data_IF_998649008911
#
_entry.id   IF_998649008911
#
_cell.length_a   1.000
_cell.length_b   1.000
_cell.length_c   1.000
_cell.angle_alpha   90.00
_cell.angle_beta   90.00
_cell.angle_gamma   90.00
#
_symmetry.space_group_name_H-M   'P 1'
#
loop_
_entity.id
_entity.type
_entity.pdbx_description
1 polymer ?
#
# COMPACT_ATOMS: atom_id res chain seq x y z
N UNK A 1 13.19 32.56 9.75
CA UNK A 1 14.11 32.06 10.51
C UNK A 1 15.80 31.48 10.19
N UNK A 2 16.60 32.36 10.68
CA UNK A 2 17.81 31.93 10.30
C UNK A 2 18.73 30.89 11.34
N UNK A 3 19.81 30.84 11.10
CA UNK A 3 20.44 29.89 11.94
C UNK A 3 21.11 30.95 13.14
N UNK A 4 20.75 32.16 13.44
CA UNK A 4 21.02 32.76 14.35
C UNK A 4 19.44 32.49 15.27
N UNK A 5 18.42 32.33 14.92
CA UNK A 5 17.25 32.60 15.60
C UNK A 5 17.37 31.13 16.17
N UNK A 6 17.66 30.08 15.45
CA UNK A 6 18.49 28.64 16.24
C UNK A 6 19.41 28.73 16.76
N UNK A 7 20.07 29.58 17.55
CA UNK A 7 20.95 29.60 18.41
C UNK A 7 20.21 30.40 19.49
N UNK A 8 19.75 31.58 19.20
CA UNK A 8 18.71 32.47 20.46
C UNK A 8 17.60 31.65 21.16
N UNK A 9 17.19 30.88 19.98
CA UNK A 9 16.09 29.39 20.71
C UNK A 9 17.06 28.94 21.97
N UNK A 10 17.97 28.55 21.15
CA UNK A 10 19.37 27.60 22.07
C UNK A 10 19.50 28.14 23.52
N UNK A 11 19.72 29.01 23.55
CA UNK A 11 20.22 29.85 24.61
C UNK A 11 19.18 30.67 25.09
N UNK A 12 17.80 30.86 24.95
CA UNK A 12 16.81 31.17 25.86
C UNK A 12 16.49 29.34 25.82
N UNK A 13 16.45 28.61 25.97
CA UNK A 13 16.27 27.41 26.31
C UNK A 13 17.30 26.69 27.63
N UNK A 14 18.71 27.09 27.40
CA UNK A 14 19.75 26.59 27.89
C UNK A 14 19.27 27.74 29.42
N UNK A 15 19.16 29.27 29.37
CA UNK A 15 18.46 29.54 30.34
C UNK A 15 17.81 29.03 31.25
N UNK A 16 15.71 28.94 30.36
CA UNK A 16 15.16 28.00 31.24
C UNK A 16 15.38 26.52 31.79
N UNK A 17 16.46 25.90 31.67
CA UNK A 17 17.01 24.45 31.74
C UNK A 17 18.56 25.06 33.66
N UNK A 18 18.52 26.08 33.07
CA UNK A 18 19.38 26.30 34.17
C UNK A 18 18.42 26.87 34.93
N UNK A 19 17.62 27.71 35.48
CA UNK A 19 16.20 27.99 36.02
C UNK A 19 16.02 26.65 37.03
N UNK A 20 15.38 25.47 36.06
CA UNK A 20 14.78 24.08 36.33
C UNK A 20 15.50 23.63 37.71
N UNK A 21 16.80 23.59 37.22
CA UNK A 21 17.85 23.18 38.06
C UNK A 21 18.47 23.64 39.50
N UNK A 22 18.17 24.38 39.59
CA UNK A 22 18.05 25.85 40.38
C UNK A 22 17.18 27.51 40.49
N UNK A 23 16.11 27.02 40.91
CA UNK A 23 14.99 27.86 41.18
C UNK A 23 15.25 28.65 41.73
N UNK A 24 15.83 28.76 42.81
CA UNK A 24 16.04 29.53 43.59
C UNK A 24 17.38 31.04 43.23
N UNK A 25 18.28 30.61 42.59
CA UNK A 25 18.96 31.46 41.49
C UNK A 25 17.87 32.04 40.33
N UNK A 26 17.18 32.13 40.45
CA UNK A 26 15.96 32.44 38.66
C UNK A 26 14.84 33.67 39.32
N UNK A 27 14.76 33.83 40.63
CA UNK A 27 13.97 34.89 41.14
C UNK A 27 14.24 36.29 40.40
N UNK A 28 15.34 36.72 39.67
CA UNK A 28 15.19 37.88 39.37
C UNK A 28 15.15 37.68 37.46
N UNK A 29 15.06 36.09 36.94
CA UNK A 29 15.27 36.08 35.95
C UNK A 29 13.86 35.68 35.19
N UNK A 30 12.89 36.34 36.11
CA UNK A 30 11.35 36.02 35.56
C UNK A 30 10.74 36.43 34.20
N UNK A 31 12.03 37.78 33.90
CA UNK A 31 11.33 38.73 32.71
C UNK A 31 11.86 37.81 31.69
N UNK A 32 13.43 37.52 31.77
CA UNK A 32 13.85 36.98 31.03
C UNK A 32 13.22 35.46 30.59
N UNK A 33 12.34 34.99 31.69
CA UNK A 33 12.47 33.83 30.88
C UNK A 33 10.78 33.87 30.28
N UNK A 34 10.15 34.69 30.73
CA UNK A 34 8.29 35.53 30.41
C UNK A 34 8.89 36.04 28.96
N UNK A 35 10.05 36.55 28.53
CA UNK A 35 10.64 36.97 27.31
C UNK A 35 10.55 35.86 26.37
N UNK A 36 11.49 34.63 26.99
CA UNK A 36 11.81 33.55 26.41
C UNK A 36 10.44 32.63 26.20
N UNK A 37 9.78 32.75 26.62
CA UNK A 37 8.25 32.19 26.35
C UNK A 37 7.78 32.61 25.31
N UNK A 38 7.27 33.97 25.76
CA UNK A 38 6.93 34.81 24.63
C UNK A 38 7.42 34.58 23.40
N UNK A 39 8.69 34.69 23.23
CA UNK A 39 9.36 34.22 21.63
C UNK A 39 8.94 32.57 21.01
N UNK A 40 9.16 31.66 21.94
CA UNK A 40 8.55 30.39 21.70
C UNK A 40 7.32 30.08 21.45
N UNK A 41 6.45 31.21 22.30
CA UNK A 41 4.78 30.79 21.70
C UNK A 41 4.59 31.71 20.39
N UNK A 42 5.38 32.41 19.95
CA UNK A 42 5.90 33.48 18.77
C UNK A 42 6.13 32.66 17.43
N UNK A 43 6.91 31.37 18.06
CA UNK A 43 6.69 30.58 16.63
C UNK A 43 5.69 29.65 16.40
N UNK A 44 4.30 30.69 16.20
CA UNK A 44 3.47 30.01 16.24
C UNK A 44 3.01 30.00 14.30
N UNK A 45 2.19 28.42 13.99
CA UNK A 45 1.45 28.50 12.12
C UNK A 45 2.80 28.06 11.75
N UNK A 46 2.54 29.28 10.08
CA UNK A 46 2.89 29.29 9.13
C UNK A 46 4.38 29.39 8.93
N UNK A 47 5.15 30.00 10.39
CA UNK A 47 6.27 30.36 10.06
C UNK A 47 7.47 29.14 10.69
N UNK A 48 6.49 28.87 11.64
CA UNK A 48 7.21 27.39 12.06
C UNK A 48 7.27 25.82 10.94
N UNK A 49 6.06 26.16 10.22
CA UNK A 49 5.87 25.22 8.72
C UNK A 49 6.71 26.12 8.45
N UNK A 50 7.15 27.06 7.63
CA UNK A 50 7.89 27.40 6.32
C UNK A 50 9.09 27.32 6.74
N UNK A 51 9.81 27.77 8.49
CA UNK A 51 10.97 26.89 8.78
C UNK A 51 11.22 25.64 8.46
N UNK A 52 10.49 24.74 8.85
CA UNK A 52 10.47 23.21 8.73
C UNK A 52 10.80 22.88 7.21
N UNK A 53 9.53 23.42 6.96
CA UNK A 53 10.06 23.46 5.21
C UNK A 53 11.09 23.84 4.31
N UNK A 54 11.65 24.82 4.93
CA UNK A 54 13.55 25.18 4.52
C UNK A 54 14.22 24.17 5.15
N UNK A 55 14.08 23.30 6.19
CA UNK A 55 15.35 23.01 6.99
C UNK A 55 15.02 21.25 6.68
N UNK A 56 14.40 21.07 5.85
CA UNK A 56 13.56 19.42 5.33
C UNK A 56 14.76 19.46 4.62
N UNK A 57 15.63 19.86 4.09
CA UNK A 57 16.61 19.46 3.03
C UNK A 57 18.08 19.99 3.14
N UNK A 58 17.96 19.82 4.71
CA UNK A 58 19.32 19.64 5.40
C UNK A 58 18.85 18.79 6.72
N UNK A 59 19.34 17.24 6.81
CA UNK A 59 19.50 16.29 7.57
C UNK A 59 20.14 16.13 8.90
N UNK A 60 21.09 17.48 9.08
CA UNK A 60 22.22 17.82 10.38
C UNK A 60 21.23 19.24 10.88
N UNK A 61 20.62 19.92 9.85
CA UNK A 61 19.76 20.77 11.09
C UNK A 61 18.44 20.49 11.45
N UNK A 62 17.86 19.18 11.12
CA UNK A 62 16.97 18.90 11.89
C UNK A 62 17.41 17.37 12.94
N UNK A 63 18.24 17.22 12.44
CA UNK A 63 18.83 16.15 13.92
C UNK A 63 19.70 16.92 15.04
N UNK A 64 20.13 18.07 14.51
CA UNK A 64 20.15 19.26 15.63
C UNK A 64 18.93 19.49 16.61
N UNK A 65 18.13 20.41 15.61
CA UNK A 65 16.68 20.67 16.11
C UNK A 65 16.18 19.05 17.24
N UNK A 66 16.02 18.05 16.69
CA UNK A 66 15.40 16.63 16.86
C UNK A 66 16.37 16.57 18.88
N UNK A 67 17.53 16.46 18.36
CA UNK A 67 18.15 16.23 19.46
C UNK A 67 18.21 17.12 20.47
N UNK A 68 17.83 18.55 20.64
CA UNK A 68 17.84 19.46 21.10
C UNK A 68 16.75 19.13 22.32
N UNK A 69 15.17 19.20 21.26
CA UNK A 69 13.95 18.83 21.80
C UNK A 69 14.31 17.80 22.94
N UNK A 70 14.41 16.65 22.04
CA UNK A 70 14.63 15.57 22.69
C UNK A 70 15.22 15.47 24.18
N UNK A 71 16.46 16.39 24.23
CA UNK A 71 17.16 16.26 25.62
C UNK A 71 16.32 17.58 26.67
N UNK A 72 15.73 17.99 26.04
CA UNK A 72 14.89 18.80 26.77
C UNK A 72 13.82 18.07 27.73
N UNK A 73 12.88 17.49 26.71
CA UNK A 73 11.72 16.85 27.09
C UNK A 73 12.05 15.58 28.46
N UNK A 74 13.48 15.27 28.37
CA UNK A 74 13.85 14.19 29.40
C UNK A 74 14.01 15.37 30.79
N UNK A 75 14.29 16.74 30.61
CA UNK A 75 14.83 16.94 31.74
C UNK A 75 13.34 17.94 31.99
N UNK A 76 12.41 17.97 31.43
CA UNK A 76 10.91 18.65 31.23
C UNK A 76 10.25 17.33 32.45
N UNK A 77 10.16 16.21 31.61
CA UNK A 77 9.26 14.99 33.16
C UNK A 77 10.36 15.03 33.93
N UNK A 78 11.65 14.77 34.09
CA UNK A 78 12.47 14.73 34.84
C UNK A 78 12.03 15.61 36.42
N UNK A 79 11.97 17.22 35.71
CA UNK A 79 11.64 18.29 36.76
C UNK A 79 10.44 18.28 37.34
N UNK A 80 9.08 17.97 36.65
CA UNK A 80 8.03 17.84 36.47
C UNK A 80 7.76 17.03 37.93
N UNK A 81 7.95 15.89 37.20
CA UNK A 81 7.90 14.86 38.68
C UNK A 81 8.46 15.58 40.03
N UNK A 82 9.61 16.38 40.06
CA UNK A 82 10.03 16.97 41.28
C UNK A 82 9.43 17.84 41.46
N UNK A 83 8.94 18.98 40.82
CA UNK A 83 7.80 19.81 40.79
C UNK A 83 7.12 19.86 41.55
N UNK A 84 5.77 18.40 41.38
CA UNK A 84 4.68 17.60 41.83
C UNK A 84 5.25 17.43 42.97
N UNK A 85 6.01 17.35 43.56
CA UNK A 85 6.55 16.94 44.56
C UNK A 85 6.93 18.10 45.83
N UNK A 86 7.14 19.51 45.32
CA UNK A 86 7.63 20.37 45.73
C UNK A 86 6.68 21.77 45.81
N UNK A 87 5.59 21.95 46.52
CA UNK A 87 4.77 23.37 46.33
C UNK A 87 4.93 24.22 46.04
N UNK A 88 5.13 24.45 44.72
CA UNK A 88 5.47 25.57 44.30
C UNK A 88 5.09 26.36 43.01
N UNK A 89 3.78 27.27 43.88
CA UNK A 89 2.89 27.82 42.97
C UNK A 89 3.73 28.63 41.84
N UNK A 90 4.43 29.39 41.81
CA UNK A 90 4.95 30.30 41.17
C UNK A 90 5.08 29.63 39.46
N UNK A 91 6.54 28.49 39.78
CA UNK A 91 6.80 28.03 38.60
C UNK A 91 6.10 26.95 37.82
N UNK A 92 5.27 26.17 38.92
CA UNK A 92 4.67 24.65 38.20
C UNK A 92 2.99 25.45 37.20
N UNK A 93 2.69 27.03 36.71
CA UNK A 93 2.22 27.27 35.70
C UNK A 93 2.96 27.13 34.33
N UNK A 94 4.09 28.22 34.84
CA UNK A 94 5.04 28.32 33.67
C UNK A 94 5.95 26.80 33.07
N UNK A 95 5.58 25.88 33.68
CA UNK A 95 6.36 24.62 33.22
C UNK A 95 4.89 23.34 32.76
N UNK A 96 3.82 24.18 32.89
CA UNK A 96 2.72 23.57 32.77
C UNK A 96 2.77 23.96 31.01
N UNK A 97 2.85 25.53 30.87
CA UNK A 97 2.68 25.36 29.20
C UNK A 97 4.04 25.53 28.64
N UNK A 98 5.43 25.37 29.30
CA UNK A 98 6.07 24.52 28.45
C UNK A 98 5.75 23.14 28.03
N UNK A 99 5.26 22.25 28.87
CA UNK A 99 5.33 21.09 28.70
C UNK A 99 4.06 21.29 27.21
N UNK A 100 3.27 22.14 27.25
CA UNK A 100 1.77 22.59 26.36
C UNK A 100 2.64 22.27 24.96
N UNK A 101 3.35 23.60 24.75
CA UNK A 101 4.39 24.33 23.80
C UNK A 101 5.60 22.69 23.47
N UNK A 102 6.25 22.17 24.13
CA UNK A 102 6.90 21.08 23.80
C UNK A 102 6.03 20.38 23.15
N UNK A 103 4.55 19.84 23.44
CA UNK A 103 3.80 18.56 22.97
C UNK A 103 3.54 18.90 21.80
N UNK A 104 3.23 20.10 21.62
CA UNK A 104 2.54 20.89 20.09
C UNK A 104 4.02 20.89 19.03
N UNK A 105 5.17 21.72 19.67
CA UNK A 105 6.09 21.57 18.75
C UNK A 105 6.33 20.26 17.67
N UNK A 106 6.89 19.44 19.08
CA UNK A 106 7.38 17.64 19.07
C UNK A 106 5.94 17.48 17.68
N UNK A 107 4.76 17.74 17.94
CA UNK A 107 3.80 16.88 16.88
C UNK A 107 3.84 17.24 15.47
N UNK A 108 4.10 18.87 15.49
CA UNK A 108 4.37 19.50 14.16
C UNK A 108 6.00 18.87 13.08
N UNK A 109 6.87 19.00 13.90
CA UNK A 109 8.32 18.14 13.49
C UNK A 109 8.00 17.26 13.34
N UNK A 110 6.90 15.84 13.98
CA UNK A 110 6.60 14.82 13.62
C UNK A 110 6.13 15.01 12.17
N UNK A 111 5.25 15.70 12.04
CA UNK A 111 4.31 15.73 11.15
C UNK A 111 5.37 16.38 9.82
N UNK A 112 6.10 17.36 9.97
CA UNK A 112 6.97 18.01 8.81
C UNK A 112 8.42 17.13 8.64
N UNK A 113 9.05 16.12 9.43
CA UNK A 113 9.97 15.48 9.59
C UNK A 113 10.02 14.53 8.64
N UNK A 114 10.40 14.43 7.03
CA UNK A 114 10.33 13.65 6.13
C UNK A 114 11.62 13.97 5.30
N UNK A 115 12.52 12.78 5.93
CA UNK A 115 13.91 12.60 5.12
C UNK A 115 13.18 12.00 4.06
N UNK A 116 14.33 12.36 2.33
CA UNK A 116 14.12 11.77 1.42
C UNK A 116 13.26 10.30 1.39
N UNK A 117 12.23 10.28 0.39
CA UNK A 117 11.13 8.98 0.31
C UNK A 117 11.97 8.22 -1.01
N UNK A 118 12.05 7.33 -0.64
CA UNK A 118 12.30 6.28 -1.36
C UNK A 118 11.70 5.18 -1.97
N UNK A 119 11.75 4.37 -3.09
CA UNK A 119 10.49 3.72 -3.65
C UNK A 119 11.16 2.37 -3.85
N UNK A 120 10.66 1.53 -3.09
CA UNK A 120 11.04 0.29 -3.15
C UNK A 120 9.71 -0.52 -3.85
N UNK A 121 10.23 -1.37 -5.03
CA UNK A 121 8.88 -2.57 -5.17
C UNK A 121 8.98 -3.68 -4.62
N UNK A 122 7.77 -3.89 -4.06
CA UNK A 122 7.78 -5.22 -2.99
C UNK A 122 7.05 -6.29 -4.21
N UNK A 123 6.54 -5.74 -5.21
CA UNK A 123 5.99 -6.74 -6.51
C UNK A 123 5.77 -6.58 -7.25
N UNK A 124 5.73 -7.47 -8.19
CA UNK A 124 5.12 -7.63 -9.70
C UNK A 124 3.96 -7.99 -10.31
N UNK A 125 3.02 -7.34 -10.54
CA UNK A 125 1.49 -8.00 -11.30
C UNK A 125 1.73 -8.60 -12.65
N UNK A 126 1.07 -9.14 -13.27
CA UNK A 126 1.69 -9.29 -14.65
C UNK A 126 0.71 -8.19 -15.46
N UNK A 127 -0.17 -6.63 -14.60
CA UNK A 127 0.19 -5.90 -14.94
C UNK A 127 0.24 -4.70 -14.77
N UNK A 128 0.47 -4.82 -13.31
CA UNK A 128 0.56 -3.57 -12.29
C UNK A 128 2.28 -3.98 -11.66
N UNK A 129 2.80 -2.82 -11.48
CA UNK A 129 4.16 -2.88 -10.17
C UNK A 129 3.42 -2.16 -8.63
N UNK A 130 3.80 -2.88 -7.77
CA UNK A 130 3.27 -2.71 -6.34
C UNK A 130 4.79 -2.25 -5.80
N UNK A 131 4.41 -1.10 -5.29
CA UNK A 131 4.94 -0.25 -4.46
C UNK A 131 5.04 0.03 -3.00
N UNK A 132 5.86 0.03 -1.83
CA UNK A 132 5.76 0.98 -1.01
C UNK A 132 6.86 1.53 -1.03
N UNK A 133 6.50 3.03 -0.18
CA UNK A 133 7.36 3.97 0.51
C UNK A 133 8.27 3.49 1.51
N UNK A 134 9.57 3.62 1.42
CA UNK A 134 10.74 3.14 1.85
C UNK A 134 12.14 4.27 2.11
N UNK A 135 13.26 4.26 2.91
CA UNK A 135 14.01 4.61 3.48
C UNK A 135 13.37 6.28 3.96
N UNK A 136 12.14 6.58 4.57
CA UNK A 136 11.68 7.54 5.05
C UNK A 136 11.84 7.10 6.86
N UNK A 137 12.90 7.75 7.35
CA UNK A 137 12.78 7.87 8.83
C UNK A 137 11.60 8.98 9.46
N UNK A 138 10.98 8.01 10.23
CA UNK A 138 9.85 9.30 11.04
C UNK A 138 10.37 9.12 12.68
N UNK A 139 9.94 10.06 13.51
CA UNK A 139 10.78 10.28 14.75
C UNK A 139 9.37 9.65 15.59
N UNK A 140 9.62 8.78 17.01
CA UNK A 140 9.25 8.13 17.63
C UNK A 140 8.70 9.14 18.39
N UNK A 141 8.01 9.06 19.89
CA UNK A 141 7.21 9.70 20.67
C UNK A 141 8.32 10.23 21.63
N UNK A 142 9.93 10.38 21.63
CA UNK A 142 10.87 10.28 21.92
C UNK A 142 11.95 11.53 21.30
N UNK A 143 11.15 11.41 19.53
CA UNK A 143 11.53 12.45 18.53
C UNK A 143 13.09 11.71 18.03
N UNK A 144 13.02 9.93 18.47
CA UNK A 144 14.13 9.94 17.85
C UNK A 144 13.67 8.73 16.07
N UNK A 145 14.77 8.94 15.28
CA UNK A 145 14.76 8.29 13.87
C UNK A 145 14.62 7.40 14.14
N UNK A 146 13.50 6.52 13.41
CA UNK A 146 12.88 5.01 13.22
C UNK A 146 12.45 5.24 11.97
N UNK A 147 12.46 3.58 11.19
CA UNK A 147 12.03 3.53 10.08
C UNK A 147 11.03 3.45 9.84
N UNK A 148 10.39 4.45 9.19
CA UNK A 148 9.08 4.43 8.39
C UNK A 148 8.51 3.24 7.43
N UNK A 149 7.53 2.20 8.05
CA UNK A 149 7.02 1.17 7.60
C UNK A 149 5.56 1.79 7.12
N UNK A 150 5.23 2.03 5.82
CA UNK A 150 3.77 2.33 5.25
C UNK A 150 3.04 1.52 5.54
N UNK A 151 2.04 2.12 6.03
CA UNK A 151 0.60 0.90 5.96
C UNK A 151 -0.16 0.86 4.57
N UNK A 152 0.44 1.56 3.83
CA UNK A 152 0.07 1.11 2.61
C UNK A 152 1.18 0.75 1.63
N UNK A 153 0.49 0.62 0.42
CA UNK A 153 0.77 -0.43 -0.78
C UNK A 153 0.41 0.37 -2.19
N UNK A 154 1.36 0.91 -2.83
CA UNK A 154 0.97 1.54 -3.77
C UNK A 154 0.75 0.43 -5.44
N UNK A 155 -0.54 0.74 -5.82
CA UNK A 155 -0.35 -0.28 -7.47
C UNK A 155 -0.57 0.95 -8.22
N UNK A 156 0.23 0.94 -9.17
CA UNK A 156 0.68 1.93 -10.55
C UNK A 156 -0.26 1.88 -11.42
N UNK A 157 -1.62 2.59 -11.81
CA UNK A 157 -2.29 1.97 -12.84
C UNK A 157 -1.78 2.12 -13.76
N UNK A 158 -2.37 2.31 -15.04
CA UNK A 158 -1.89 2.91 -16.72
C UNK A 158 -2.09 4.57 -16.57
N UNK A 159 -2.01 4.86 -17.46
CA UNK A 159 -2.25 6.65 -17.54
C UNK A 159 -3.66 6.89 -17.87
N UNK A 160 -4.53 7.67 -17.39
CA UNK A 160 -5.96 8.01 -17.92
C UNK A 160 -5.70 8.85 -18.90
N UNK A 161 -6.53 9.31 -20.02
CA UNK A 161 -6.71 10.25 -20.97
C UNK A 161 -6.63 11.50 -20.43
N UNK A 162 -7.82 11.39 -19.72
CA UNK A 162 -8.62 12.57 -19.42
C UNK A 162 -9.25 12.48 -18.09
N UNK A 163 -9.95 13.39 -17.15
CA UNK A 163 -10.51 13.25 -15.60
C UNK A 163 -11.86 12.19 -15.94
N UNK A 164 -12.61 12.86 -17.02
CA UNK A 164 -14.03 11.62 -17.41
C UNK A 164 -13.67 10.17 -16.94
N UNK A 165 -12.64 9.98 -18.00
CA UNK A 165 -12.38 8.30 -18.03
C UNK A 165 -11.61 7.81 -16.30
N UNK A 166 -11.29 8.77 -15.59
CA UNK A 166 -10.90 8.65 -14.35
C UNK A 166 -11.95 8.53 -13.29
N UNK A 167 -12.85 9.10 -13.43
CA UNK A 167 -14.34 9.50 -13.20
C UNK A 167 -15.48 8.15 -13.21
N UNK A 168 -15.26 7.77 -14.27
CA UNK A 168 -15.69 6.77 -14.77
C UNK A 168 -15.29 5.06 -14.09
N UNK A 169 -13.95 5.53 -14.24
CA UNK A 169 -13.22 4.42 -13.77
C UNK A 169 -13.08 4.01 -12.23
N UNK A 170 -13.34 5.54 -11.08
CA UNK A 170 -13.19 5.35 -10.09
C UNK A 170 -14.85 5.05 -9.96
N UNK A 171 -15.55 5.18 -10.19
CA UNK A 171 -16.93 4.60 -9.67
C UNK A 171 -17.27 3.16 -9.85
N UNK A 172 -16.65 2.75 -11.33
CA UNK A 172 -16.40 1.28 -11.33
C UNK A 172 -15.91 0.52 -10.28
N UNK A 173 -14.91 1.14 -9.96
CA UNK A 173 -13.45 0.61 -9.03
C UNK A 173 -14.22 0.31 -7.36
N UNK A 174 -15.24 1.92 -6.94
CA UNK A 174 -15.51 1.65 -6.08
C UNK A 174 -17.30 1.08 -6.19
N UNK A 175 -17.81 0.75 -7.30
CA UNK A 175 -18.88 -0.11 -7.31
C UNK A 175 -18.51 -1.70 -7.04
N UNK A 176 -17.27 -2.14 -7.88
CA UNK A 176 -16.68 -3.50 -7.86
C UNK A 176 -16.51 -4.06 -5.96
N UNK A 177 -15.88 -3.02 -5.48
CA UNK A 177 -15.40 -3.55 -3.74
C UNK A 177 -16.84 -3.87 -3.32
N UNK A 178 -17.51 -2.74 -3.28
CA UNK A 178 -19.15 -2.92 -2.72
C UNK A 178 -19.63 -4.24 -3.53
N UNK A 179 -19.96 -4.31 -4.71
CA UNK A 179 -20.53 -5.56 -5.54
C UNK A 179 -19.41 -6.84 -4.17
N UNK A 180 -18.67 -7.15 -4.45
CA UNK A 180 -17.59 -7.86 -3.52
C UNK A 180 -17.99 -8.39 -2.40
N UNK A 181 -18.17 -7.64 -1.47
CA UNK A 181 -17.96 -7.52 0.10
C UNK A 181 -20.00 -7.69 -0.13
N UNK A 182 -20.85 -7.62 -0.80
CA UNK A 182 -21.73 -8.23 -0.95
C UNK A 182 -22.24 -9.33 -1.53
N UNK A 183 -21.10 -9.74 -2.32
CA UNK A 183 -21.02 -11.55 -2.88
C UNK A 183 -20.01 -12.48 -1.23
N UNK A 184 -19.58 -11.85 -0.17
CA UNK A 184 -19.07 -12.32 0.91
C UNK A 184 -17.61 -12.07 0.88
N UNK A 185 -16.93 -11.51 0.05
CA UNK A 185 -15.59 -11.20 0.49
C UNK A 185 -15.08 -9.84 1.19
N UNK A 186 -14.56 -10.08 2.35
CA UNK A 186 -13.29 -9.17 2.51
C UNK A 186 -12.16 -8.43 2.05
N UNK A 187 -12.32 -7.41 1.74
CA UNK A 187 -11.54 -6.35 1.48
C UNK A 187 -10.66 -5.61 2.26
N UNK A 188 -9.17 -5.45 2.39
CA UNK A 188 -8.44 -4.47 3.32
C UNK A 188 -8.96 -3.14 2.50
N UNK A 189 -8.73 -1.84 3.60
CA UNK A 189 -9.43 -0.82 3.21
C UNK A 189 -8.22 -0.16 2.03
N UNK A 190 -8.74 0.46 1.26
CA UNK A 190 -8.56 0.93 0.05
C UNK A 190 -9.03 2.00 -0.75
N UNK A 191 -8.07 2.85 -1.76
CA UNK A 191 -8.69 3.84 -2.56
C UNK A 191 -8.18 4.37 -3.62
N UNK A 192 -8.70 5.16 -4.63
CA UNK A 192 -7.88 5.82 -5.45
C UNK A 192 -7.30 6.87 -5.09
N UNK A 193 -5.98 7.18 -5.74
CA UNK A 193 -5.51 8.49 -5.60
C UNK A 193 -4.35 8.71 -6.83
N UNK A 194 -5.16 10.17 -6.88
CA UNK A 194 -4.50 11.12 -8.32
C UNK A 194 -3.46 11.63 -7.78
N UNK A 195 -1.96 11.07 -8.30
CA UNK A 195 -0.93 11.55 -7.92
C UNK A 195 0.14 12.81 -8.70
N UNK A 196 -0.81 12.95 -10.00
CA UNK A 196 -0.47 14.02 -10.72
C UNK A 196 -0.86 14.01 -12.23
N UNK A 197 -0.73 14.60 -12.99
CA UNK A 197 -0.78 14.90 -14.84
C UNK A 197 0.32 15.69 -14.94
N UNK A 198 0.85 15.10 -16.57
CA UNK A 198 1.15 15.68 -17.67
C UNK A 198 0.98 15.17 -18.76
N UNK A 199 1.67 16.05 -19.90
CA UNK A 199 1.25 15.51 -20.91
C UNK A 199 0.59 14.39 -21.67
N UNK A 200 1.11 12.84 -20.71
CA UNK A 200 0.59 11.80 -21.80
C UNK A 200 -0.09 11.33 -20.45
N UNK A 201 -0.95 12.35 -19.94
CA UNK A 201 -2.05 12.13 -19.13
C UNK A 201 -1.95 11.92 -17.63
N UNK A 202 -3.00 11.61 -17.01
CA UNK A 202 -3.14 11.37 -15.40
C UNK A 202 -2.72 10.15 -15.03
N UNK A 203 -1.49 10.43 -13.84
CA UNK A 203 -0.91 9.23 -12.86
C UNK A 203 -1.84 8.94 -11.41
N UNK A 204 -2.39 7.67 -11.56
CA UNK A 204 -3.62 7.19 -10.65
C UNK A 204 -2.84 5.79 -9.93
N UNK A 205 -2.41 5.69 -8.81
CA UNK A 205 -2.53 4.58 -7.76
C UNK A 205 -3.99 3.96 -7.03
N UNK A 206 -3.86 2.71 -7.49
CA UNK A 206 -4.89 2.56 -6.04
C UNK A 206 -4.15 2.21 -4.57
N UNK A 207 -4.28 3.13 -3.92
CA UNK A 207 -3.78 2.27 -2.63
C UNK A 207 -4.70 2.04 -1.70
N UNK A 208 -3.77 0.63 -0.94
CA UNK A 208 -4.25 -0.54 -0.32
C UNK A 208 -3.70 -0.87 0.93
N UNK A 209 -4.15 -0.60 1.75
CA UNK A 209 -4.01 -0.91 3.50
C UNK A 209 -2.85 -2.32 3.38
N UNK A 210 -1.52 -2.10 3.55
CA UNK A 210 -0.14 -3.32 3.69
C UNK A 210 -0.78 -4.22 4.97
N UNK A 211 -0.69 -5.44 4.16
CA UNK A 211 -1.64 -6.42 5.09
C UNK A 211 0.24 -7.16 5.01
N UNK A 212 0.43 -8.09 6.20
CA UNK A 212 1.25 -8.97 6.27
C UNK A 212 2.03 -9.56 5.14
N UNK A 213 3.18 -9.39 4.58
CA UNK A 213 3.66 -9.83 2.89
C UNK A 213 3.52 -11.71 3.66
N UNK A 214 3.95 -12.27 4.80
CA UNK A 214 3.78 -13.82 5.12
C UNK A 214 2.54 -14.48 4.91
N UNK A 215 1.61 -13.82 5.25
CA UNK A 215 0.36 -14.10 5.33
C UNK A 215 -0.63 -14.10 3.98
N UNK A 216 0.73 -13.34 2.78
CA UNK A 216 -0.04 -13.84 1.08
C UNK A 216 -0.19 -15.09 0.69
N UNK A 217 -1.30 -15.59 0.56
CA UNK A 217 -1.18 -16.83 -0.41
C UNK A 217 -0.32 -17.66 -0.84
N UNK A 218 -0.24 -17.09 -1.83
CA UNK A 218 1.80 -17.46 -2.69
C UNK A 218 2.95 -17.33 -1.68
N UNK A 219 3.24 -16.99 -1.00
CA UNK A 219 4.00 -16.98 0.11
C UNK A 219 3.53 -17.99 0.96
N UNK A 220 2.52 -17.99 1.54
CA UNK A 220 2.14 -19.40 2.92
C UNK A 220 2.15 -20.47 1.89
N UNK A 221 1.15 -20.41 0.80
CA UNK A 221 1.59 -21.83 0.22
C UNK A 221 2.65 -22.46 0.07
N UNK A 222 3.52 -21.73 -0.26
CA UNK A 222 5.50 -22.40 -0.60
C UNK A 222 5.62 -22.89 0.96
N UNK A 223 5.65 -22.53 2.37
CA UNK A 223 6.04 -23.52 3.54
C UNK A 223 4.82 -23.64 4.38
N UNK A 224 3.77 -23.85 3.64
CA UNK A 224 2.89 -24.88 4.19
C UNK A 224 2.55 -25.98 3.82
N UNK A 225 2.76 -27.25 4.69
CA UNK A 225 2.28 -28.55 4.60
C UNK A 225 1.15 -28.73 4.09
N UNK A 226 1.05 -30.00 3.06
CA UNK A 226 0.15 -30.59 2.17
C UNK A 226 -1.40 -30.28 2.70
N UNK A 227 -1.43 -30.83 4.10
CA UNK A 227 -3.20 -30.52 4.83
C UNK A 227 -3.18 -29.47 4.93
N UNK A 228 -2.07 -28.14 5.58
CA UNK A 228 -2.56 -26.93 6.04
C UNK A 228 -3.29 -26.37 4.73
N UNK A 229 -2.07 -26.91 3.17
CA UNK A 229 -2.25 -25.71 2.03
C UNK A 229 -3.59 -26.49 1.56
N UNK A 230 -4.07 -27.58 1.43
CA UNK A 230 -5.18 -28.30 1.66
C UNK A 230 -6.21 -27.20 2.32
N UNK A 231 -6.16 -26.89 3.26
CA UNK A 231 -7.45 -25.86 4.13
C UNK A 231 -7.38 -24.95 3.38
N UNK A 232 -6.45 -24.21 3.38
CA UNK A 232 -6.08 -22.64 2.78
C UNK A 232 -6.56 -22.84 1.55
N UNK A 233 -6.36 -23.98 0.17
CA UNK A 233 -6.92 -23.74 -1.15
C UNK A 233 -9.16 -24.18 -0.82
N UNK A 234 -9.16 -24.57 0.09
CA UNK A 234 -10.74 -25.29 0.45
C UNK A 234 -11.05 -23.51 0.56
N UNK A 235 -10.60 -23.31 1.66
CA UNK A 235 -11.37 -21.82 1.92
C UNK A 235 -11.27 -21.01 0.63
N UNK A 236 -10.16 -20.31 -0.13
CA UNK A 236 -10.29 -19.95 -1.56
C UNK A 236 -11.41 -20.34 -2.50
N UNK A 237 -11.44 -21.72 -2.73
CA UNK A 237 -12.22 -22.18 -3.65
C UNK A 237 -14.11 -22.01 -3.33
N UNK A 238 -13.81 -21.85 -1.72
CA UNK A 238 -15.77 -21.44 -1.03
C UNK A 238 -15.47 -20.04 -1.33
N UNK A 239 -14.55 -19.12 -1.04
CA UNK A 239 -14.57 -17.87 -1.52
C UNK A 239 -15.30 -17.10 -2.85
N UNK A 240 -14.32 -18.12 -3.62
CA UNK A 240 -14.49 -17.87 -4.94
C UNK A 240 -16.11 -18.24 -5.54
N UNK A 241 -16.36 -19.49 -4.75
CA UNK A 241 -17.24 -20.30 -5.21
C UNK A 241 -18.89 -19.28 -4.58
N UNK A 242 -18.71 -18.63 -3.46
CA UNK A 242 -19.71 -17.45 -3.00
C UNK A 242 -20.02 -16.82 -4.05
N UNK A 243 -18.85 -15.57 -4.59
CA UNK A 243 -18.81 -14.66 -5.58
C UNK A 243 -19.31 -15.19 -6.49
N UNK A 244 -19.71 -16.00 -7.29
CA UNK A 244 -20.41 -16.75 -8.59
C UNK A 244 -21.68 -17.25 -7.90
N UNK A 245 -22.35 -17.59 -6.84
CA UNK A 245 -23.37 -17.94 -6.47
C UNK A 245 -24.15 -16.59 -6.39
N UNK A 246 -23.58 -15.63 -5.97
CA UNK A 246 -24.03 -14.23 -5.36
C UNK A 246 -25.31 -13.96 -6.20
N UNK A 247 -26.87 -13.44 -5.66
CA UNK A 247 -27.56 -13.26 -6.20
C UNK A 247 -26.98 -11.58 -6.71
N UNK A 248 -26.92 -10.93 -7.64
CA UNK A 248 -26.79 -9.43 -7.87
C UNK A 248 -27.35 -8.89 -8.58
N UNK A 249 -28.68 -9.27 -8.75
CA UNK A 249 -29.97 -9.39 -10.03
C UNK A 249 -29.20 -9.49 -11.45
N UNK A 250 -29.29 -8.15 -12.18
CA UNK A 250 -28.48 -7.76 -13.37
C UNK A 250 -27.07 -7.69 -13.80
N UNK A 251 -26.28 -7.85 -12.34
CA UNK A 251 -25.06 -7.89 -12.57
C UNK A 251 -24.53 -9.35 -12.55
N UNK A 252 -23.59 -9.50 -13.47
CA UNK A 252 -22.55 -10.52 -13.21
C UNK A 252 -21.01 -10.19 -12.68
N UNK A 253 -20.29 -10.43 -11.20
CA UNK A 253 -19.34 -10.63 -11.48
C UNK A 253 -17.87 -10.72 -11.96
N UNK A 254 -17.21 -10.95 -12.13
CA UNK A 254 -15.90 -11.45 -12.37
C UNK A 254 -14.80 -11.77 -11.41
N UNK A 255 -13.72 -12.73 -11.40
CA UNK A 255 -13.12 -12.79 -10.03
C UNK A 255 -11.30 -12.85 -10.73
N UNK A 256 -10.33 -12.79 -10.36
CA UNK A 256 -9.39 -13.36 -10.49
C UNK A 256 -8.78 -14.16 -9.42
N UNK A 257 -8.61 -15.09 -9.31
CA UNK A 257 -8.84 -16.30 -8.33
C UNK A 257 -7.47 -17.10 -8.01
N UNK A 258 -6.24 -16.38 -8.44
CA UNK A 258 -5.02 -16.55 -8.23
C UNK A 258 -4.47 -16.48 -6.15
N UNK A 259 -4.08 -17.48 -6.21
CA UNK A 259 -3.28 -17.79 -5.17
C UNK A 259 -3.30 -16.70 -4.31
N UNK A 260 -2.04 -15.42 -5.22
CA UNK A 260 -1.01 -14.63 -4.89
C UNK A 260 -2.13 -13.73 -4.66
N UNK A 261 -3.54 -13.77 -4.90
CA UNK A 261 -4.88 -12.03 -4.85
C UNK A 261 -5.33 -12.96 -3.43
N UNK A 262 -5.25 -13.44 -2.44
CA UNK A 262 -5.74 -14.02 -1.47
C UNK A 262 -4.56 -13.42 0.15
N UNK A 263 -5.11 -13.06 0.94
CA UNK A 263 -4.08 -13.22 2.29
C UNK A 263 -5.01 -14.00 3.72
N UNK A 264 -4.54 -14.51 4.06
CA UNK A 264 -5.14 -15.31 5.05
C UNK A 264 -4.43 -15.21 5.86
N UNK A 265 -4.42 -14.56 7.37
CA UNK A 265 -3.97 -13.82 8.09
C UNK A 265 -3.90 -15.30 9.34
N UNK A 266 -4.51 -15.87 9.55
CA UNK A 266 -4.87 -17.57 10.06
C UNK A 266 -5.64 -18.18 9.74
N UNK A 267 -4.45 -19.32 9.43
CA UNK A 267 -5.09 -20.79 8.97
C UNK A 267 -6.69 -21.06 9.96
N UNK A 268 -6.20 -21.35 11.31
CA UNK A 268 -6.80 -22.18 11.78
C UNK A 268 -7.78 -21.08 12.88
N UNK A 269 -7.69 -20.63 12.64
CA UNK A 269 -8.58 -19.23 12.92
C UNK A 269 -9.97 -19.04 11.97
N UNK A 270 -11.87 -18.02 11.89
CA UNK A 270 -12.22 -17.86 12.10
C UNK A 270 -12.14 -16.28 11.04
N UNK A 271 -11.19 -15.98 11.05
CA UNK A 271 -10.75 -14.84 10.51
C UNK A 271 -10.61 -15.26 9.44
N UNK A 272 -11.71 -14.16 8.55
CA UNK A 272 -12.03 -13.94 7.12
C UNK A 272 -10.21 -14.00 6.14
N UNK A 273 -10.67 -14.46 4.93
CA UNK A 273 -9.80 -14.70 4.17
C UNK A 273 -9.71 -13.01 3.20
N UNK A 274 -8.94 -12.78 3.05
CA UNK A 274 -8.82 -10.82 2.48
C UNK A 274 -8.56 -10.92 1.04
N UNK A 275 -9.68 -10.48 -0.15
CA UNK A 275 -8.73 -10.61 -1.68
C UNK A 275 -8.82 -9.15 -2.17
N UNK A 276 -7.45 -9.22 -2.36
CA UNK A 276 -6.58 -7.91 -2.46
C UNK A 276 -6.59 -7.23 -3.64
N UNK A 277 -6.88 -8.41 -5.06
CA UNK A 277 -7.04 -7.81 -6.38
C UNK A 277 -8.08 -7.38 -7.25
N UNK A 278 -8.57 -6.07 -6.55
CA UNK A 278 -9.39 -4.96 -7.04
C UNK A 278 -8.69 -3.93 -7.94
N UNK A 279 -7.71 -4.36 -8.75
CA UNK A 279 -7.08 -3.56 -9.42
C UNK A 279 -7.90 -3.16 -10.81
N UNK A 280 -8.23 -4.19 -11.08
CA UNK A 280 -9.51 -4.28 -12.02
C UNK A 280 -10.52 -4.73 -11.39
N UNK A 281 -11.42 -3.63 -12.50
CA UNK A 281 -13.07 -4.00 -11.44
C UNK A 281 -13.67 -4.67 -12.46
N UNK A 282 -14.06 -6.11 -11.90
CA UNK A 282 -14.52 -6.69 -13.31
C UNK A 282 -16.11 -6.99 -12.89
N UNK A 283 -17.05 -6.56 -13.42
CA UNK A 283 -18.02 -6.87 -13.66
C UNK A 283 -19.19 -6.41 -14.76
N UNK A 284 -20.26 -7.24 -15.27
CA UNK A 284 -20.72 -6.85 -16.33
C UNK A 284 -22.32 -6.35 -15.76
N UNK A 285 -22.73 -5.22 -16.69
CA UNK A 285 -24.43 -5.57 -15.96
C UNK A 285 -25.43 -5.36 -17.12
N UNK A 286 -25.95 -6.40 -17.34
CA UNK A 286 -27.02 -6.55 -18.65
C UNK A 286 -26.04 -7.49 -19.35
N UNK A 287 -24.66 -8.08 -19.00
CA UNK A 287 -23.48 -8.29 -19.90
C UNK A 287 -23.05 -7.57 -20.45
N UNK A 288 -22.97 -6.35 -20.14
CA UNK A 288 -21.67 -4.88 -20.90
C UNK A 288 -20.65 -4.78 -19.86
N UNK A 289 -19.81 -4.81 -20.13
CA UNK A 289 -18.50 -4.65 -18.88
C UNK A 289 -18.79 -3.25 -19.09
N UNK A 290 -18.14 -2.86 -17.44
CA UNK A 290 -18.37 -1.32 -17.35
C UNK A 290 -17.03 -0.88 -16.88
N UNK A 291 -15.93 -1.57 -16.97
CA UNK A 291 -14.96 -0.76 -17.20
C UNK A 291 -14.24 -0.71 -18.81
N UNK A 292 -13.21 0.17 -19.48
CA UNK A 292 -13.21 0.21 -20.61
C UNK A 292 -11.78 -0.07 -20.84
N UNK A 293 -11.62 -1.46 -21.92
CA UNK A 293 -10.48 -2.62 -21.45
C UNK A 293 -9.20 -2.05 -21.88
N UNK A 294 -9.68 -0.97 -23.07
CA UNK A 294 -8.70 -0.26 -23.34
C UNK A 294 -7.86 0.29 -22.47
N UNK A 295 -7.65 0.76 -21.29
CA UNK A 295 -7.15 1.16 -20.04
C UNK A 295 -5.64 0.38 -20.29
N UNK A 296 -6.00 -1.05 -19.84
CA UNK A 296 -4.94 -2.07 -19.43
C UNK A 296 -4.06 -2.35 -20.86
N UNK A 297 -4.35 -2.33 -21.42
CA UNK A 297 -3.81 -2.30 -23.19
C UNK A 297 -2.74 -1.06 -23.31
N UNK A 298 -2.54 0.47 -22.67
CA UNK A 298 -1.77 0.70 -22.96
C UNK A 298 -0.33 0.68 -22.35
N UNK A 299 -0.46 -0.54 -21.44
CA UNK A 299 0.62 -0.93 -21.00
C UNK A 299 1.55 -1.82 -21.76
N UNK A 300 0.40 -2.20 -22.88
CA UNK A 300 1.36 -3.33 -24.30
C UNK A 300 2.23 -2.39 -25.15
N UNK A 301 2.93 -2.79 -25.80
CA UNK A 301 3.62 -2.54 -26.84
C UNK A 301 2.99 -2.15 -27.67
N UNK A 302 2.60 -0.59 -28.25
CA UNK A 302 1.83 -0.22 -29.81
C UNK A 302 1.69 -1.09 -30.31
N UNK A 303 2.83 -1.67 -31.13
CA UNK A 303 2.23 -2.69 -32.74
C UNK A 303 1.52 -3.93 -31.96
N UNK A 304 1.60 -4.08 -30.88
CA UNK A 304 0.48 -5.35 -30.19
C UNK A 304 -0.99 -4.97 -30.39
N UNK A 305 -1.05 -3.53 -29.16
CA UNK A 305 -2.23 -3.64 -29.00
C UNK A 305 -3.58 -3.92 -30.35
N UNK A 306 -3.21 -4.08 -31.38
CA UNK A 306 -4.28 -3.87 -32.62
C UNK A 306 -4.92 -5.07 -32.62
N UNK A 307 -3.64 -6.24 -32.66
CA UNK A 307 -3.53 -7.89 -32.51
C UNK A 307 -4.22 -8.41 -30.80
N UNK A 308 -3.81 -7.96 -29.81
CA UNK A 308 -4.67 -8.23 -28.50
C UNK A 308 -6.08 -7.66 -28.65
N UNK A 309 -6.49 -6.69 -28.67
CA UNK A 309 -7.57 -5.82 -29.15
C UNK A 309 -8.49 -6.73 -30.01
N UNK A 310 -7.88 -7.09 -31.34
CA UNK A 310 -8.35 -7.72 -32.04
C UNK A 310 -9.17 -9.27 -32.14
N UNK A 311 -8.02 -10.01 -31.45
CA UNK A 311 -7.71 -11.61 -31.68
C UNK A 311 -7.87 -12.01 -30.01
N UNK A 312 -7.70 -11.16 -28.52
CA UNK A 312 -7.41 -12.10 -27.25
C UNK A 312 -8.43 -11.08 -26.03
N UNK A 313 -8.65 -9.35 -26.38
CA UNK A 313 -9.17 -8.93 -25.29
C UNK A 313 -10.62 -9.29 -24.76
N UNK A 314 -10.84 -9.87 -25.59
CA UNK A 314 -12.66 -10.33 -24.79
C UNK A 314 -12.36 -12.10 -24.18
N UNK A 315 -11.53 -12.54 -24.67
CA UNK A 315 -11.33 -13.63 -24.56
C UNK A 315 -10.90 -13.68 -22.95
N UNK A 316 -9.56 -12.45 -22.87
CA UNK A 316 -9.11 -12.58 -21.38
C UNK A 316 -10.38 -12.35 -20.82
N UNK A 317 -11.12 -11.26 -20.97
CA UNK A 317 -11.80 -11.15 -19.77
C UNK A 317 -12.60 -11.40 -19.39
N UNK A 318 -13.33 -12.40 -20.41
CA UNK A 318 -14.71 -13.53 -20.46
C UNK A 318 -14.17 -14.76 -19.35
N UNK A 319 -12.74 -14.85 -19.31
CA UNK A 319 -12.16 -15.77 -18.43
C UNK A 319 -12.66 -15.80 -17.03
N UNK A 320 -12.79 -14.61 -16.49
CA UNK A 320 -12.78 -14.14 -15.07
C UNK A 320 -14.12 -14.15 -14.79
N UNK A 321 -15.13 -14.68 -15.90
CA UNK A 321 -16.65 -14.68 -15.78
C UNK A 321 -17.15 -15.87 -15.74
N UNK A 322 -16.27 -16.95 -15.65
CA UNK A 322 -16.08 -18.56 -15.71
C UNK A 322 -15.81 -19.29 -14.79
N UNK A 323 -16.53 -19.43 -13.46
CA UNK A 323 -15.76 -20.09 -12.71
C UNK A 323 -14.88 -21.21 -13.27
N UNK A 324 -15.46 -22.41 -13.97
CA UNK A 324 -14.70 -23.25 -14.14
C UNK A 324 -13.37 -22.87 -14.83
N UNK A 325 -12.97 -22.01 -15.44
CA UNK A 325 -11.33 -21.40 -15.78
C UNK A 325 -10.93 -20.92 -14.44
N UNK A 326 -11.78 -19.80 -13.88
CA UNK A 326 -10.87 -19.48 -12.78
C UNK A 326 -10.50 -20.19 -11.45
N UNK A 327 -11.13 -21.79 -11.66
CA UNK A 327 -10.60 -22.75 -10.72
C UNK A 327 -9.60 -23.22 -11.44
N UNK A 328 -9.35 -23.91 -12.68
CA UNK A 328 -8.56 -24.16 -13.62
C UNK A 328 -7.02 -23.40 -13.29
N UNK A 329 -7.36 -21.98 -13.58
CA UNK A 329 -5.80 -20.66 -13.65
C UNK A 329 -5.59 -21.14 -12.41
N UNK A 330 -6.27 -20.96 -10.90
CA UNK A 330 -5.90 -21.12 -9.84
C UNK A 330 -5.24 -22.51 -9.39
N UNK A 331 -5.56 -23.72 -9.61
CA UNK A 331 -4.64 -25.09 -9.58
C UNK A 331 -3.83 -24.71 -10.55
N UNK A 332 -3.30 -24.32 -11.67
CA UNK A 332 -2.83 -23.94 -12.33
C UNK A 332 -1.43 -23.10 -11.88
N UNK A 333 -1.64 -22.01 -11.31
CA UNK A 333 -0.58 -21.40 -10.34
C UNK A 333 0.03 -21.99 -9.70
N UNK A 334 -0.07 -23.01 -9.16
CA UNK A 334 0.77 -23.76 -8.06
C UNK A 334 1.79 -24.29 -9.01
N UNK A 335 1.56 -24.46 -10.44
CA UNK A 335 3.28 -24.58 -11.25
C UNK A 335 3.83 -23.54 -10.82
N UNK A 336 3.43 -22.89 -11.03
CA UNK A 336 4.13 -20.94 -10.96
C UNK A 336 4.75 -21.06 -9.64
N UNK A 337 4.04 -20.85 -8.50
CA UNK A 337 4.24 -21.19 -7.18
C UNK A 337 5.34 -22.24 -6.87
N UNK A 338 5.98 -23.38 -7.75
CA UNK A 338 6.56 -23.89 -7.11
C UNK A 338 6.53 -25.37 -6.45
N UNK A 339 4.88 -25.32 -6.11
CA UNK A 339 4.13 -26.43 -5.84
C UNK A 339 3.11 -27.56 -6.68
N UNK A 340 4.09 -28.16 -7.66
CA UNK A 340 2.99 -29.07 -8.86
C UNK A 340 3.00 -29.91 -7.36
N UNK A 341 3.56 -30.69 -6.37
CA UNK A 341 2.65 -31.79 -5.64
C UNK A 341 1.66 -31.23 -5.07
N UNK A 342 1.07 -30.26 -4.94
CA UNK A 342 -0.30 -29.81 -4.59
C UNK A 342 -1.41 -30.05 -5.89
N UNK A 343 -1.49 -29.95 -7.03
CA UNK A 343 -2.08 -29.55 -8.11
C UNK A 343 -3.15 -30.79 -8.10
N UNK A 344 -2.74 -32.12 -7.80
CA UNK A 344 -3.56 -33.24 -7.96
C UNK A 344 -4.46 -33.40 -6.42
N UNK A 345 -3.74 -33.13 -5.39
CA UNK A 345 -4.71 -32.75 -4.21
C UNK A 345 -5.87 -32.12 -4.42
N UNK A 346 -5.75 -30.54 -4.96
CA UNK A 346 -6.23 -29.54 -5.19
C UNK A 346 -7.38 -29.95 -6.14
N UNK A 347 -6.68 -30.64 -7.17
CA UNK A 347 -7.64 -31.04 -8.31
C UNK A 347 -9.14 -31.68 -7.75
N UNK A 348 -7.73 -32.80 -6.56
CA UNK A 348 -9.51 -34.13 -6.19
C UNK A 348 -10.45 -33.13 -5.12
N UNK A 349 -10.07 -31.76 -4.31
CA UNK A 349 -10.94 -31.01 -3.48
C UNK A 349 -12.31 -30.23 -4.44
N UNK A 350 -11.32 -29.69 -5.36
CA UNK A 350 -12.29 -29.12 -6.49
C UNK A 350 -13.59 -29.93 -6.73
N UNK A 351 -12.98 -31.09 -7.42
CA UNK A 351 -14.04 -31.81 -8.06
C UNK A 351 -14.89 -32.84 -6.69
N UNK A 352 -14.52 -32.63 -5.88
CA UNK A 352 -15.41 -33.21 -4.39
C UNK A 352 -15.85 -32.42 -4.09
N UNK A 353 -15.82 -30.60 -3.93
CA UNK A 353 -16.53 -29.94 -3.53
C UNK A 353 -17.93 -29.52 -4.22
N UNK A 354 -17.29 -29.75 -6.47
CA UNK A 354 -19.03 -29.69 -7.08
C UNK A 354 -19.76 -31.10 -7.08
N UNK A 355 -19.18 -31.97 -6.66
CA UNK A 355 -19.88 -33.78 -6.56
C UNK A 355 -20.50 -33.43 -5.28
N UNK A 356 -20.22 -32.83 -4.07
CA UNK A 356 -21.21 -32.28 -2.63
C UNK A 356 -21.96 -30.77 -3.46
N UNK A 357 -21.86 -30.33 -4.27
CA UNK A 357 -22.78 -29.19 -4.66
C UNK A 357 -22.39 -28.05 -3.94
N UNK A 358 -21.15 -28.14 -3.78
CA UNK A 358 -20.70 -26.71 -3.03
C UNK A 358 -20.63 -25.42 -3.97
N UNK A 359 -20.29 -25.77 -4.75
CA UNK A 359 -20.05 -25.19 -6.31
C UNK A 359 -21.89 -25.35 -6.91
N UNK A 360 -21.94 -23.78 -7.71
CA UNK A 360 -22.49 -24.06 -8.71
C UNK A 360 -23.11 -25.28 -9.40
N UNK A 361 -24.55 -25.58 -9.84
CA UNK A 361 -24.76 -26.87 -10.47
C UNK A 361 -24.08 -26.98 -11.60
N UNK A 362 -24.05 -26.04 -12.47
CA UNK A 362 -23.83 -25.86 -13.84
C UNK A 362 -22.09 -26.08 -13.76
N UNK A 363 -21.28 -25.98 -12.79
CA UNK A 363 -20.13 -26.39 -12.15
C UNK A 363 -19.10 -27.73 -13.25
N UNK A 364 -18.99 -27.98 -13.84
CA UNK A 364 -18.61 -29.90 -14.63
C UNK A 364 -17.47 -29.88 -13.84
N UNK A 365 -17.23 -31.20 -13.70
CA UNK A 365 -15.21 -31.14 -12.75
C UNK A 365 -14.26 -31.16 -14.10
N UNK A 366 -13.19 -30.89 -12.90
CA UNK A 366 -11.68 -30.26 -13.73
C UNK A 366 -10.88 -31.77 -14.25
N UNK A 367 -10.19 -31.63 -14.84
CA UNK A 367 -9.08 -32.82 -15.11
C UNK A 367 -7.50 -32.35 -15.33
N UNK A 368 -6.70 -32.75 -14.54
CA UNK A 368 -5.47 -32.53 -14.95
C UNK A 368 -4.35 -32.17 -15.93
N UNK A 369 -5.34 -32.56 -17.38
CA UNK A 369 -4.66 -32.27 -18.53
C UNK A 369 -5.45 -31.32 -18.73
N UNK A 370 -6.16 -30.70 -18.48
CA UNK A 370 -7.12 -28.93 -18.86
C UNK A 370 -5.94 -28.29 -17.83
N UNK A 371 -5.54 -28.62 -16.50
CA UNK A 371 -4.95 -27.51 -15.85
C UNK A 371 -3.82 -27.53 -16.04
N UNK A 372 -2.81 -28.64 -16.67
CA UNK A 372 -1.52 -28.26 -17.21
C UNK A 372 -1.13 -27.78 -18.53
N UNK A 373 -2.55 -27.99 -19.66
CA UNK A 373 -2.71 -27.54 -21.21
C UNK A 373 -2.57 -25.97 -20.74
N UNK A 374 -3.59 -25.36 -20.12
CA UNK A 374 -3.99 -23.98 -19.79
C UNK A 374 -2.43 -23.14 -19.15
N UNK A 375 -1.95 -23.94 -18.26
CA UNK A 375 -0.57 -23.52 -17.66
C UNK A 375 0.54 -23.39 -18.79
N UNK A 376 0.61 -24.46 -19.64
CA UNK A 376 1.56 -24.48 -20.59
C UNK A 376 1.08 -22.97 -21.30
N UNK A 377 -0.50 -22.59 -21.99
CA UNK A 377 -0.44 -22.19 -22.86
C UNK A 377 -0.30 -20.16 -22.10
N UNK A 378 -0.75 -20.01 -20.96
CA UNK A 378 -0.46 -19.07 -19.78
C UNK A 378 0.90 -18.83 -19.99
N UNK A 379 1.76 -19.74 -19.51
CA UNK A 379 3.26 -19.45 -19.27
C UNK A 379 3.83 -19.29 -21.05
N UNK A 380 3.39 -19.81 -22.09
CA UNK A 380 3.62 -19.15 -23.57
C UNK A 380 3.60 -18.01 -23.29
N UNK A 381 2.31 -17.50 -23.35
CA UNK A 381 1.54 -16.11 -23.28
C UNK A 381 2.58 -15.28 -23.05
N UNK A 382 2.61 -15.55 -21.39
CA UNK A 382 3.38 -14.30 -20.51
C UNK A 382 5.03 -14.29 -21.21
N UNK A 383 5.61 -15.26 -21.16
CA UNK A 383 6.91 -15.29 -22.04
C UNK A 383 7.24 -14.70 -23.43
N UNK A 384 5.94 -15.20 -24.37
CA UNK A 384 6.19 -13.69 -25.13
C UNK A 384 5.96 -12.65 -24.70
N UNK A 385 4.77 -11.99 -24.04
CA UNK A 385 4.75 -11.04 -23.71
C UNK A 385 5.50 -10.18 -23.11
N UNK A 386 6.59 -10.41 -22.36
CA UNK A 386 7.91 -10.19 -21.78
C UNK A 386 8.79 -10.10 -22.69
N UNK A 387 9.01 -10.65 -23.81
CA UNK A 387 9.91 -10.82 -24.46
C UNK A 387 9.29 -8.88 -25.40
N UNK A 388 8.18 -9.05 -25.63
CA UNK A 388 7.88 -7.89 -26.90
C UNK A 388 7.73 -6.53 -25.60
N UNK A 389 7.67 -6.39 -24.82
CA UNK A 389 7.83 -5.58 -23.44
C UNK A 389 9.46 -5.40 -23.72
N UNK A 390 9.99 -5.92 -23.21
CA UNK A 390 11.98 -5.94 -23.36
C UNK A 390 12.85 -5.33 -24.43
N UNK A 391 11.91 -5.64 -25.99
CA UNK A 391 12.18 -5.41 -27.04
C UNK A 391 11.14 -3.40 -27.50
N UNK A 392 10.56 -3.18 -26.88
CA UNK A 392 9.35 -2.13 -26.80
C UNK A 392 10.10 -1.06 -26.03
N UNK A 393 10.86 -1.47 -25.05
CA UNK A 393 11.66 -0.46 -23.87
C UNK A 393 13.22 -0.50 -24.90
N UNK A 394 13.77 -1.50 -25.53
CA UNK A 394 15.00 -1.43 -26.30
C UNK A 394 14.61 -0.17 -27.34
N UNK A 395 13.73 -0.38 -28.22
CA UNK A 395 13.60 0.43 -29.20
C UNK A 395 13.11 1.75 -28.77
N UNK A 396 12.32 1.79 -27.66
CA UNK A 396 12.34 2.99 -26.88
C UNK A 396 13.09 4.17 -26.33
N UNK A 397 13.94 3.31 -25.70
CA UNK A 397 15.28 3.83 -25.11
C UNK A 397 16.71 4.21 -26.08
N UNK A 398 17.29 3.00 -26.93
CA UNK A 398 17.92 3.17 -27.44
C UNK A 398 17.95 3.71 -28.79
N UNK A 399 16.75 3.26 -29.53
CA UNK A 399 16.52 3.63 -30.84
C UNK A 399 15.18 5.68 -30.83
N UNK A 400 14.36 5.56 -30.19
CA UNK A 400 14.08 6.80 -30.09
C UNK A 400 14.40 7.71 -29.16
N UNK A 401 15.47 7.51 -27.87
CA UNK A 401 16.06 8.11 -26.94
C UNK A 401 14.85 8.68 -25.96
N UNK A 402 14.16 7.70 -25.77
CA UNK A 402 12.98 8.40 -24.90
C UNK A 402 12.72 8.09 -23.65
N UNK A 403 12.58 8.09 -22.81
CA UNK A 403 12.33 7.74 -21.75
C UNK A 403 10.75 6.27 -21.23
N UNK A 404 10.74 5.04 -21.20
CA UNK A 404 10.38 3.91 -20.98
C UNK A 404 9.51 4.32 -19.64
N UNK A 405 7.82 4.04 -19.96
CA UNK A 405 7.09 4.60 -19.18
C UNK A 405 6.94 4.06 -18.28
N UNK A 406 7.14 2.07 -18.33
CA UNK A 406 6.57 1.11 -17.35
C UNK A 406 8.22 0.28 -16.75
N UNK A 407 7.54 0.21 -15.24
CA UNK A 407 8.96 -0.75 -14.98
C UNK A 407 8.63 -2.20 -15.27
N UNK A 408 9.82 -2.90 -16.01
CA UNK A 408 9.93 -4.52 -15.89
C UNK A 408 10.25 -5.34 -15.35
N UNK A 409 9.61 -6.77 -14.84
CA UNK A 409 10.18 -7.38 -13.72
C UNK A 409 11.58 -8.00 -14.42
N UNK A 410 12.82 -8.13 -13.26
CA UNK A 410 13.56 -8.32 -13.88
C UNK A 410 14.09 -9.96 -14.64
N UNK A 411 14.48 -11.30 -14.48
CA UNK A 411 14.80 -12.39 -14.41
C UNK A 411 13.92 -13.02 -13.52
N UNK A 412 12.67 -13.60 -13.88
CA UNK A 412 11.63 -14.56 -13.13
C UNK A 412 12.23 -15.83 -13.29
N UNK A 413 12.41 -16.37 -11.85
CA UNK A 413 13.01 -18.01 -11.97
C UNK A 413 11.49 -18.59 -11.61
N UNK A 414 11.29 -19.41 -13.16
CA UNK A 414 10.30 -20.15 -13.45
C UNK A 414 10.51 -21.59 -12.74
#
# INVERSE_FOLDING_TARGET
>A
MELADLQRLHDDYRLKTACLRRPERCADLRDALSAANNRLAALEGDDLRAFLERGIHNPTSVAYIVGLFGRQHAIIAQEQVRLERRDSETLAPLLAEDVALFRRISREIRQHYASGVSVQVIGYGEITTSLTLSDRFTLDSRLRPQAYASDWVFKALPKFPNADELQRYRAAFDRYADLLRRAGLELPAQRLVLAGQDASGLRVYVVQQRLDPHDIGNVLICWLAVADAMTLLRRIVLQIAAVYAADLGPIRLGLDGQISNWCCPALDSDLPLLYIDTSTPLFRVNGVEQINPEIFLKNTPSFMRAVIRRFFLQDVLDRYYDLRRVLIDMIANLYKERRPDLAEPALALVNELIAQGFLPADTSPLSLAEVKAYYREDAFIWRFFQIARRLDRFVTERLLGRRYPFRLPGKIAR
#
